data_IF_962720608903
#
_entry.id   IF_962720608903
#
_cell.length_a   1.000
_cell.length_b   1.000
_cell.length_c   1.000
_cell.angle_alpha   90.00
_cell.angle_beta   90.00
_cell.angle_gamma   90.00
#
_symmetry.space_group_name_H-M   'P 1'
#
loop_
_entity.id
_entity.type
_entity.pdbx_description
1 polymer ?
#
# COMPACT_ATOMS: atom_id res chain seq x y z
N UNK A 1 -5.67 25.80 -12.30
CA UNK A 1 -4.26 25.16 -12.78
C UNK A 1 -4.12 24.28 -11.30
N UNK A 2 -4.31 22.47 -11.54
CA UNK A 2 -3.78 22.07 -10.57
C UNK A 2 -2.42 22.30 -10.43
N UNK A 3 -2.19 21.52 -8.87
CA UNK A 3 -0.52 21.50 -8.46
C UNK A 3 0.16 20.55 -9.62
N UNK A 4 1.37 20.33 -10.02
CA UNK A 4 1.83 19.03 -10.28
C UNK A 4 2.28 18.08 -9.09
N UNK A 5 1.27 17.42 -8.91
CA UNK A 5 1.58 15.41 -7.75
C UNK A 5 2.90 15.23 -8.08
N UNK A 6 3.78 15.29 -7.49
CA UNK A 6 5.15 14.45 -7.99
C UNK A 6 4.83 13.51 -6.69
N UNK A 7 4.59 12.35 -6.49
CA UNK A 7 4.71 11.35 -5.98
C UNK A 7 6.04 10.52 -5.28
N UNK A 8 6.83 10.64 -6.81
CA UNK A 8 7.89 9.72 -6.19
C UNK A 8 8.96 10.77 -5.21
N UNK A 9 8.64 12.18 -4.52
CA UNK A 9 9.25 12.49 -4.04
C UNK A 9 8.89 11.72 -2.16
N UNK A 10 7.98 10.79 -1.78
CA UNK A 10 7.45 9.77 -1.09
C UNK A 10 7.93 8.73 -1.16
N UNK A 11 9.07 8.25 -0.31
CA UNK A 11 9.35 6.71 -0.01
C UNK A 11 8.84 5.73 0.67
N UNK A 12 7.63 5.08 -0.34
CA UNK A 12 7.06 4.07 0.17
C UNK A 12 7.48 2.78 0.21
N UNK A 13 9.00 2.87 -0.09
CA UNK A 13 10.18 1.39 0.22
C UNK A 13 10.26 1.49 1.85
N UNK A 14 9.87 2.62 2.42
CA UNK A 14 10.56 3.05 3.94
C UNK A 14 8.64 2.73 4.80
N UNK A 15 7.73 2.07 4.38
CA UNK A 15 6.90 1.17 5.37
C UNK A 15 7.26 -0.14 5.64
N UNK A 16 6.77 0.10 6.74
CA UNK A 16 6.83 -1.25 7.71
C UNK A 16 5.52 -1.92 7.87
N UNK A 17 5.96 -3.13 7.32
CA UNK A 17 5.15 -4.22 7.23
C UNK A 17 4.88 -5.17 8.70
N UNK A 18 6.00 -5.29 9.47
CA UNK A 18 5.99 -6.23 10.05
C UNK A 18 4.91 -5.72 11.12
N UNK A 19 4.21 -4.31 11.72
CA UNK A 19 3.35 -4.37 12.74
C UNK A 19 2.01 -4.51 12.33
N UNK A 20 1.54 -5.22 10.98
CA UNK A 20 0.63 -5.09 10.07
C UNK A 20 0.16 -6.99 11.11
N UNK A 21 -1.00 -6.83 11.28
CA UNK A 21 -2.02 -8.00 11.91
C UNK A 21 -2.28 -8.73 10.40
N UNK A 22 -1.23 -9.38 9.97
CA UNK A 22 -1.62 -10.18 8.83
C UNK A 22 -2.60 -11.47 8.70
N UNK A 23 -2.40 -12.11 10.03
CA UNK A 23 -3.48 -13.40 10.42
C UNK A 23 -4.61 -12.49 9.90
N UNK A 24 -4.82 -11.73 10.72
CA UNK A 24 -6.54 -11.05 10.59
C UNK A 24 -6.97 -10.25 9.20
N UNK A 25 -5.92 -10.31 8.61
CA UNK A 25 -6.19 -9.56 7.14
C UNK A 25 -6.51 -10.69 6.08
N UNK A 26 -5.66 -11.62 6.70
CA UNK A 26 -5.89 -12.31 5.49
C UNK A 26 -7.22 -13.52 6.02
N UNK A 27 -7.23 -13.69 6.95
CA UNK A 27 -9.17 -14.28 7.15
C UNK A 27 -9.96 -13.63 6.32
N UNK A 28 -9.61 -12.52 6.55
CA UNK A 28 -11.04 -11.72 5.80
C UNK A 28 -11.43 -12.34 4.04
N UNK A 29 -9.85 -12.75 3.38
CA UNK A 29 -10.17 -13.31 2.31
C UNK A 29 -8.79 -12.09 1.54
N UNK A 30 -8.54 -11.17 2.20
CA UNK A 30 -7.53 -10.34 1.23
C UNK A 30 -6.10 -10.93 1.26
N UNK A 31 -5.47 -10.49 0.03
CA UNK A 31 -4.27 -11.36 -0.65
C UNK A 31 -3.17 -10.35 0.09
N UNK A 32 -2.22 -10.80 0.16
CA UNK A 32 -1.07 -10.25 1.08
C UNK A 32 -0.66 -8.89 -0.02
N UNK A 33 -0.62 -9.29 -1.04
CA UNK A 33 -0.12 -7.84 -2.48
C UNK A 33 -1.41 -6.93 -2.57
N UNK A 34 -2.41 -7.07 -1.83
CA UNK A 34 -3.77 -6.47 -2.18
C UNK A 34 -3.27 -5.03 -0.76
N UNK A 35 -3.43 -6.32 0.36
CA UNK A 35 -2.95 -5.29 1.61
C UNK A 35 -1.99 -4.39 0.99
N UNK A 36 -0.68 -4.56 0.90
CA UNK A 36 0.70 -4.25 0.54
C UNK A 36 0.21 -2.79 -0.34
N UNK A 37 -0.44 -2.91 -1.66
CA UNK A 37 -0.78 -2.18 -2.52
C UNK A 37 -1.91 -0.83 -1.34
N UNK A 38 -2.99 -1.19 -0.59
CA UNK A 38 -3.79 -0.29 0.02
C UNK A 38 -2.66 0.08 1.19
N UNK A 39 -1.38 -0.46 1.79
CA UNK A 39 -0.95 0.39 3.10
C UNK A 39 -0.04 1.29 1.76
N UNK A 40 0.40 1.65 1.08
CA UNK A 40 1.44 1.99 -0.10
C UNK A 40 0.51 3.23 -0.68
N UNK A 41 -0.87 2.88 -1.06
CA UNK A 41 -1.91 3.86 -1.46
C UNK A 41 -2.30 5.07 -0.12
N UNK A 42 -2.42 4.30 0.72
CA UNK A 42 -2.77 4.88 1.91
C UNK A 42 -2.06 5.88 2.18
N UNK A 43 -0.49 5.73 2.20
CA UNK A 43 0.85 5.98 2.65
C UNK A 43 0.57 7.66 1.70
N UNK A 44 1.14 7.13 0.84
CA UNK A 44 1.54 8.36 -0.56
C UNK A 44 -0.35 9.29 -0.82
N UNK A 45 -1.28 8.70 -0.08
CA UNK A 45 -2.42 9.98 -0.18
C UNK A 45 -2.39 10.95 0.68
N UNK A 46 -2.41 10.26 1.77
CA UNK A 46 -2.42 10.91 3.44
C UNK A 46 -0.69 12.08 3.32
N UNK A 47 0.18 11.17 2.77
CA UNK A 47 1.25 12.51 2.68
C UNK A 47 1.02 13.59 0.96
N UNK A 48 0.68 13.02 0.38
CA UNK A 48 0.11 14.05 -0.39
C UNK A 48 -1.28 15.32 0.40
N UNK A 49 -1.99 14.64 0.56
CA UNK A 49 -3.05 15.36 1.20
C UNK A 49 -2.18 16.49 2.22
N UNK A 50 -1.10 15.88 3.44
CA UNK A 50 -1.17 16.80 3.90
C UNK A 50 -0.08 17.73 3.01
N UNK A 51 0.61 17.63 2.30
CA UNK A 51 0.99 18.86 1.53
C UNK A 51 0.23 19.72 0.86
N UNK A 52 -1.17 19.07 0.26
CA UNK A 52 -2.19 20.29 -0.41
C UNK A 52 -2.52 21.20 0.84
N UNK A 53 -2.86 20.88 1.86
CA UNK A 53 -3.20 21.20 3.52
C UNK A 53 -4.67 20.95 3.25
N UNK A 54 -5.31 20.46 4.30
CA UNK A 54 -5.79 19.70 5.16
C UNK A 54 -7.68 20.35 4.74
N UNK A 55 -7.56 21.65 4.07
CA UNK A 55 -8.83 22.44 4.34
C UNK A 55 -9.32 22.88 2.88
N UNK A 56 -8.70 22.46 1.92
CA UNK A 56 -8.31 23.06 0.22
C UNK A 56 -7.94 21.78 -0.54
N UNK A 57 -8.84 20.16 -0.62
CA UNK A 57 -9.06 19.91 -1.99
C UNK A 57 -10.93 19.92 -2.24
N UNK A 58 -11.17 20.37 -3.23
CA UNK A 58 -12.05 20.24 -4.06
C UNK A 58 -12.28 18.79 -4.23
N UNK A 59 -13.55 18.44 -4.91
CA UNK A 59 -14.14 16.76 -4.86
C UNK A 59 -13.39 16.37 -6.09
N UNK A 60 -13.05 17.53 -7.56
CA UNK A 60 -12.27 17.47 -8.20
C UNK A 60 -10.56 16.87 -8.00
N UNK A 61 -10.39 18.00 -7.13
CA UNK A 61 -8.66 17.69 -6.85
C UNK A 61 -9.22 16.32 -5.98
N UNK A 62 -9.67 15.65 -5.40
CA UNK A 62 -9.73 14.70 -4.54
C UNK A 62 -9.33 13.68 -5.68
N UNK A 63 -9.75 13.52 -6.66
CA UNK A 63 -10.93 12.65 -7.52
C UNK A 63 -8.84 12.34 -7.95
N UNK A 64 -8.11 13.57 -8.70
CA UNK A 64 -7.28 13.93 -9.30
C UNK A 64 -6.04 13.42 -8.99
N UNK A 65 -6.03 13.17 -7.34
CA UNK A 65 -5.22 12.73 -6.02
C UNK A 65 -4.96 11.38 -6.09
N UNK A 66 -6.82 10.89 -6.04
CA UNK A 66 -6.60 9.25 -5.73
C UNK A 66 -6.26 8.62 -7.45
N UNK A 67 -6.57 9.24 -8.79
CA UNK A 67 -5.91 8.95 -9.84
C UNK A 67 -4.59 8.78 -9.80
N UNK A 68 -3.87 9.63 -9.33
CA UNK A 68 -2.36 9.79 -9.35
C UNK A 68 -1.56 8.59 -8.76
N UNK A 69 -2.32 8.30 -7.62
CA UNK A 69 -2.48 7.21 -6.64
C UNK A 69 -1.88 5.68 -7.23
N UNK A 70 -3.17 5.59 -8.01
CA UNK A 70 -3.03 4.50 -8.74
C UNK A 70 -2.50 4.15 -10.08
N UNK A 71 -2.11 5.48 -10.82
CA UNK A 71 -1.13 5.30 -11.55
C UNK A 71 0.42 5.04 -11.26
N UNK A 72 0.43 5.37 -9.83
CA UNK A 72 1.88 5.58 -9.64
C UNK A 72 1.92 4.07 -8.96
N UNK A 73 1.07 3.37 -8.15
CA UNK A 73 1.10 1.89 -7.99
C UNK A 73 0.96 1.15 -8.73
N UNK A 74 0.35 1.38 -10.00
CA UNK A 74 0.61 0.60 -11.43
C UNK A 74 1.63 0.83 -12.21
N UNK A 75 2.93 1.46 -11.65
CA UNK A 75 3.84 1.82 -12.46
C UNK A 75 4.81 0.60 -12.25
N UNK A 76 5.41 -0.12 -12.68
CA UNK A 76 6.46 -1.24 -13.04
C UNK A 76 7.27 -1.61 -11.62
N UNK A 77 8.16 -0.62 -11.24
CA UNK A 77 9.35 -0.72 -10.11
C UNK A 77 8.24 -0.75 -8.88
N UNK A 78 6.98 -0.38 -8.45
CA UNK A 78 6.07 -0.28 -7.43
C UNK A 78 5.72 -1.76 -7.61
N UNK A 79 4.93 -2.06 -8.32
CA UNK A 79 4.98 -3.71 -8.45
C UNK A 79 5.47 -4.46 -8.20
N UNK A 80 7.11 -4.15 -8.67
CA UNK A 80 8.04 -5.11 -8.21
C UNK A 80 8.59 -5.38 -6.74
N UNK A 81 8.56 -3.99 -6.48
CA UNK A 81 8.40 -3.87 -5.22
C UNK A 81 7.59 -4.54 -4.03
N UNK A 82 6.00 -4.30 -4.61
CA UNK A 82 5.15 -4.92 -3.70
C UNK A 82 5.29 -6.51 -3.75
N UNK A 83 5.75 -7.01 -4.87
CA UNK A 83 5.50 -8.62 -5.36
C UNK A 83 7.22 -9.21 -4.11
N UNK A 84 8.24 -8.68 -4.09
CA UNK A 84 9.15 -8.77 -3.46
C UNK A 84 8.44 -8.94 -1.61
N UNK A 85 8.06 -7.27 -1.34
CA UNK A 85 7.45 -7.56 0.25
C UNK A 85 6.40 -8.83 0.16
N UNK A 86 5.60 -9.02 -0.79
CA UNK A 86 4.58 -10.01 -0.54
C UNK A 86 5.14 -11.61 -0.26
N UNK A 87 6.38 -11.75 -0.89
CA UNK A 87 7.25 -13.12 -1.05
C UNK A 87 7.99 -12.87 0.83
N UNK A 88 8.19 -11.77 1.39
CA UNK A 88 9.29 -11.32 2.32
C UNK A 88 7.65 -11.89 3.67
N UNK A 89 6.97 -11.54 3.04
CA UNK A 89 5.60 -11.44 4.27
C UNK A 89 5.08 -12.79 4.26
N UNK A 90 5.10 -13.32 2.86
CA UNK A 90 5.01 -14.82 3.05
C UNK A 90 5.68 -15.99 3.83
N UNK A 91 6.98 -15.56 3.44
CA UNK A 91 8.24 -16.69 4.28
C UNK A 91 8.01 -16.15 5.84
N UNK A 92 8.29 -14.99 6.36
CA UNK A 92 7.59 -14.50 7.66
C UNK A 92 6.50 -15.29 8.18
N UNK A 93 5.31 -15.35 7.52
CA UNK A 93 4.06 -15.87 8.12
C UNK A 93 4.40 -17.51 8.51
N UNK A 94 5.13 -18.25 7.62
CA UNK A 94 5.26 -19.31 7.54
C UNK A 94 6.07 -19.60 9.02
N UNK A 95 6.88 -18.92 8.89
CA UNK A 95 7.63 -19.00 10.14
C UNK A 95 7.26 -19.17 11.75
N UNK A 96 6.86 -17.58 11.98
CA UNK A 96 6.04 -16.98 12.78
C UNK A 96 4.94 -17.70 13.46
N UNK A 97 4.19 -17.81 12.43
CA UNK A 97 2.75 -18.34 12.47
C UNK A 97 2.15 -19.47 11.80
N UNK A 98 3.04 -20.92 11.86
CA UNK A 98 3.02 -22.15 10.87
C UNK A 98 1.84 -22.71 11.49
N UNK A 99 1.15 -22.54 12.44
CA UNK A 99 -0.31 -22.97 12.66
C UNK A 99 -1.25 -22.52 12.00
N UNK A 100 -0.77 -20.93 12.16
CA UNK A 100 -2.22 -20.01 11.70
C UNK A 100 -2.43 -19.94 10.67
N UNK A 101 -1.54 -20.04 9.59
CA UNK A 101 -1.35 -19.69 8.54
C UNK A 101 -1.59 -20.86 7.74
N UNK A 102 -1.93 -21.65 8.16
CA UNK A 102 -2.87 -23.22 7.79
C UNK A 102 -3.78 -22.75 6.91
N UNK A 103 -3.95 -22.88 5.52
CA UNK A 103 -5.30 -22.50 5.03
C UNK A 103 -6.02 -20.99 4.81
N UNK A 104 -5.21 -20.29 4.82
CA UNK A 104 -4.74 -19.10 4.37
C UNK A 104 -4.46 -18.77 3.29
N UNK A 105 -4.80 -18.41 2.06
CA UNK A 105 -4.49 -18.20 0.76
C UNK A 105 -3.02 -17.08 0.49
N UNK A 106 -2.11 -17.61 0.82
CA UNK A 106 -0.73 -16.87 0.68
C UNK A 106 -0.20 -16.70 -0.86
N UNK A 107 -0.91 -16.80 -1.69
CA UNK A 107 -0.60 -16.43 -2.80
C UNK A 107 -0.92 -14.77 -3.58
#
# INVERSE_FOLDING_TARGET
MFPEINLSVFKYQEISFEDIYWIEILQTGTKIQDEIKEQIWSYLYTMAWDKFGKDMLSDEEEEYLKSKCDEFIAQTEVQLFIKEKSVDIKHFLLIAYPDESKGLDLD
#
